data_IF_826870255248
#
_entry.id   IF_826870255248
#
_cell.length_a   1.000
_cell.length_b   1.000
_cell.length_c   1.000
_cell.angle_alpha   90.00
_cell.angle_beta   90.00
_cell.angle_gamma   90.00
#
_symmetry.space_group_name_H-M   'P 1'
#
loop_
_entity.id
_entity.type
_entity.pdbx_description
1 polymer ?
#
# COMPACT_ATOMS: atom_id res chain seq x y z
N UNK A 1 -20.09 24.09 -10.27
CA UNK A 1 -20.55 22.41 -10.33
C UNK A 1 -19.83 22.26 -8.78
N UNK A 2 -20.47 21.80 -8.19
CA UNK A 2 -19.90 21.00 -6.69
C UNK A 2 -18.92 20.05 -7.28
N UNK A 3 -18.03 19.81 -6.10
CA UNK A 3 -16.95 18.90 -6.38
C UNK A 3 -17.75 17.30 -6.43
N UNK A 4 -18.59 17.18 -5.49
CA UNK A 4 -19.50 15.82 -5.47
C UNK A 4 -19.71 15.69 -7.14
N UNK A 5 -20.51 16.88 -7.51
CA UNK A 5 -20.99 16.35 -8.81
C UNK A 5 -19.61 16.23 -10.21
N UNK A 6 -18.55 17.12 -9.84
CA UNK A 6 -17.77 16.98 -10.61
C UNK A 6 -16.84 15.04 -10.61
N UNK A 7 -16.81 15.03 -9.25
CA UNK A 7 -16.84 13.64 -9.52
C UNK A 7 -17.04 12.55 -9.66
N UNK A 8 -18.86 12.79 -9.36
CA UNK A 8 -19.28 11.91 -10.27
C UNK A 8 -19.57 11.88 -11.42
N UNK A 9 -19.73 13.24 -12.28
CA UNK A 9 -19.25 12.55 -13.62
C UNK A 9 -18.13 11.97 -14.13
N UNK A 10 -16.70 12.73 -13.65
CA UNK A 10 -15.61 11.89 -13.94
C UNK A 10 -15.36 10.28 -13.81
N UNK A 11 -16.31 10.31 -12.79
CA UNK A 11 -16.15 8.28 -12.35
C UNK A 11 -17.40 7.54 -13.22
N UNK A 12 -18.42 8.44 -13.60
CA UNK A 12 -19.62 7.85 -14.86
C UNK A 12 -20.31 7.21 -14.10
N UNK A 13 -20.71 7.96 -12.48
CA UNK A 13 -21.17 7.36 -12.03
C UNK A 13 -22.68 7.71 -11.40
N UNK A 14 -23.68 7.15 -12.86
CA UNK A 14 -24.86 7.80 -13.34
C UNK A 14 -26.16 7.68 -12.71
N UNK A 15 -26.07 6.32 -12.17
CA UNK A 15 -27.16 5.58 -11.32
C UNK A 15 -26.77 5.17 -9.98
N UNK A 16 -25.33 4.55 -9.73
CA UNK A 16 -24.65 3.66 -8.14
C UNK A 16 -25.03 5.35 -7.02
N UNK A 17 -24.95 5.59 -6.52
CA UNK A 17 -24.98 6.22 -5.59
C UNK A 17 -23.73 5.72 -3.94
N UNK A 18 -22.33 6.59 -4.62
CA UNK A 18 -21.36 6.84 -3.79
C UNK A 18 -21.98 6.88 -2.44
N UNK A 19 -21.75 6.03 -1.39
CA UNK A 19 -21.95 6.55 -0.30
C UNK A 19 -21.26 6.92 0.88
N UNK A 20 -20.14 6.94 1.01
CA UNK A 20 -19.12 7.70 1.56
C UNK A 20 -17.84 8.03 0.75
N UNK A 21 -16.91 8.63 1.68
CA UNK A 21 -15.53 9.17 1.38
C UNK A 21 -14.80 7.89 1.13
N UNK A 22 -14.44 6.99 1.62
CA UNK A 22 -13.84 6.28 1.58
C UNK A 22 -14.05 5.47 0.18
N UNK A 23 -15.53 5.42 -0.31
CA UNK A 23 -15.54 4.63 -1.39
C UNK A 23 -15.20 5.57 -3.21
N UNK A 24 -16.07 6.97 -2.54
CA UNK A 24 -15.32 7.51 -3.08
C UNK A 24 -13.40 7.39 -3.65
N UNK A 25 -12.52 7.61 -2.82
CA UNK A 25 -11.19 7.98 -2.66
C UNK A 25 -11.00 6.58 -3.27
N UNK A 26 -11.31 5.45 -3.36
CA UNK A 26 -10.79 4.01 -3.77
C UNK A 26 -11.09 4.09 -5.10
N UNK A 27 -12.65 4.71 -6.00
CA UNK A 27 -12.97 4.99 -7.21
C UNK A 27 -12.56 5.64 -7.91
N UNK A 28 -11.81 6.83 -6.84
CA UNK A 28 -10.89 7.84 -7.61
C UNK A 28 -9.65 7.34 -8.26
N UNK A 29 -8.92 6.34 -7.17
CA UNK A 29 -7.32 5.99 -7.21
C UNK A 29 -7.73 4.85 -8.49
N UNK A 30 -8.72 4.15 -8.15
CA UNK A 30 -8.83 3.03 -9.25
C UNK A 30 -8.71 3.01 -10.90
N UNK A 31 -9.92 4.60 -10.73
CA UNK A 31 -10.17 5.53 -12.52
C UNK A 31 -8.34 6.07 -12.38
N UNK A 32 -7.81 6.38 -11.37
CA UNK A 32 -6.46 6.96 -11.86
C UNK A 32 -5.20 5.42 -12.27
N UNK A 33 -5.21 4.69 -11.51
CA UNK A 33 -4.66 3.76 -12.09
C UNK A 33 -4.64 2.93 -13.64
N UNK A 34 -6.01 3.09 -13.15
CA UNK A 34 -6.55 2.53 -14.87
C UNK A 34 -5.83 3.62 -15.88
N UNK A 35 -6.31 4.78 -15.81
CA UNK A 35 -5.37 5.65 -16.22
C UNK A 35 -4.13 5.76 -16.66
N UNK A 36 -3.48 5.53 -15.51
CA UNK A 36 -2.02 5.14 -15.48
C UNK A 36 -1.86 3.63 -16.49
N UNK A 37 -2.24 2.61 -16.78
CA UNK A 37 -2.25 1.59 -17.58
C UNK A 37 -2.41 1.85 -19.07
N UNK A 38 -3.22 3.30 -19.01
CA UNK A 38 -3.66 3.20 -20.46
C UNK A 38 -2.54 4.19 -21.28
N UNK A 39 -1.26 4.90 -20.49
CA UNK A 39 -0.12 5.73 -20.91
C UNK A 39 0.74 4.96 -21.92
N UNK A 40 1.36 5.21 -23.08
CA UNK A 40 1.82 4.75 -24.06
C UNK A 40 2.96 3.47 -23.40
N UNK A 41 4.05 4.18 -22.07
CA UNK A 41 4.67 3.61 -21.67
C UNK A 41 4.20 3.15 -19.76
N UNK A 42 3.91 2.13 -20.12
CA UNK A 42 3.27 1.49 -18.69
C UNK A 42 4.22 1.62 -17.67
N UNK A 43 4.12 1.19 -16.46
CA UNK A 43 5.04 1.16 -14.71
C UNK A 43 5.01 0.05 -14.58
N UNK A 44 5.99 -0.62 -14.66
CA UNK A 44 6.43 -1.97 -13.89
C UNK A 44 5.51 -1.80 -12.64
N UNK A 45 5.83 -3.22 -12.43
CA UNK A 45 4.75 -3.32 -11.62
C UNK A 45 5.06 -2.96 -9.70
N UNK A 46 6.27 -2.48 -9.53
CA UNK A 46 6.31 -2.05 -8.19
C UNK A 46 6.48 -0.65 -8.37
N UNK A 47 6.24 0.08 -9.33
CA UNK A 47 5.88 1.39 -9.86
C UNK A 47 4.67 1.90 -9.76
N UNK A 48 3.76 0.67 -10.65
CA UNK A 48 2.43 0.69 -10.40
C UNK A 48 1.78 1.03 -9.08
N UNK A 49 2.27 -0.42 -8.44
CA UNK A 49 1.74 -0.36 -7.45
C UNK A 49 1.97 0.80 -6.16
N UNK A 50 3.16 1.55 -6.37
CA UNK A 50 3.20 2.51 -5.67
C UNK A 50 2.56 3.93 -5.83
N UNK A 51 2.25 3.78 -7.22
CA UNK A 51 1.36 5.00 -7.68
C UNK A 51 0.14 5.03 -7.46
N UNK A 52 -0.11 3.40 -7.48
CA UNK A 52 -2.09 3.65 -7.11
C UNK A 52 -2.24 3.75 -5.66
N UNK A 53 -1.27 3.41 -4.86
CA UNK A 53 -1.24 3.78 -3.39
C UNK A 53 -1.11 5.45 -2.85
N UNK A 54 -0.19 6.36 -3.95
CA UNK A 54 -0.05 7.16 -3.24
C UNK A 54 -1.41 7.96 -4.39
N UNK A 55 -2.28 7.19 -5.28
CA UNK A 55 -3.84 7.75 -5.94
C UNK A 55 -4.67 7.46 -4.40
N UNK A 56 -4.92 6.83 -3.89
CA UNK A 56 -5.28 6.31 -2.72
C UNK A 56 -5.38 7.30 -1.60
N UNK A 57 -4.28 7.64 -0.71
CA UNK A 57 -3.59 9.03 -0.27
C UNK A 57 -4.12 10.39 -0.75
N UNK A 58 -3.71 10.22 -2.08
CA UNK A 58 -4.24 12.20 -2.53
C UNK A 58 -5.64 12.13 -2.94
N UNK A 59 -6.18 11.11 -2.88
CA UNK A 59 -7.72 11.14 -3.67
C UNK A 59 -8.64 11.61 -2.21
N UNK A 60 -8.01 11.01 -0.99
CA UNK A 60 -8.71 10.80 0.40
C UNK A 60 -9.22 12.74 1.08
N UNK A 61 -8.32 13.60 0.62
CA UNK A 61 -9.25 14.88 0.80
C UNK A 61 -10.51 15.11 0.26
N UNK A 62 -10.39 14.41 -1.01
CA UNK A 62 -11.35 15.14 -1.98
C UNK A 62 -12.80 13.94 -2.06
N UNK A 63 -12.52 12.65 -1.50
CA UNK A 63 -13.52 11.60 -1.08
C UNK A 63 -14.03 12.65 0.17
N UNK A 64 -13.62 13.10 1.04
CA UNK A 64 -13.91 14.04 2.45
C UNK A 64 -14.73 15.05 2.30
N UNK A 65 -14.22 15.61 1.01
CA UNK A 65 -14.70 16.88 0.77
C UNK A 65 -16.19 16.67 0.43
N UNK A 66 -16.25 15.69 -1.02
CA UNK A 66 -17.45 15.16 -1.39
C UNK A 66 -18.87 14.54 -0.76
N UNK A 67 -18.44 13.71 0.48
CA UNK A 67 -19.27 13.23 1.07
C UNK A 67 -19.00 13.24 2.35
N UNK A 68 -18.64 13.91 3.16
CA UNK A 68 -17.92 14.11 4.58
C UNK A 68 -17.31 12.60 5.00
N UNK A 69 -16.07 12.71 6.18
CA UNK A 69 -16.02 11.14 6.63
C UNK A 69 -16.93 10.50 8.01
N UNK A 70 -17.25 9.48 7.28
CA UNK A 70 -17.89 8.20 8.55
C UNK A 70 -17.29 8.12 9.54
N UNK A 71 -17.56 7.89 10.82
CA UNK A 71 -17.34 7.25 11.94
C UNK A 71 -16.93 5.98 12.19
N UNK A 72 -15.81 5.43 12.11
CA UNK A 72 -15.36 4.17 11.83
C UNK A 72 -15.04 3.73 10.20
N UNK A 73 -15.05 4.60 9.75
CA UNK A 73 -14.45 4.29 8.28
C UNK A 73 -12.56 4.56 8.07
N UNK A 74 -11.96 3.86 7.41
CA UNK A 74 -10.44 3.57 7.56
C UNK A 74 -10.53 3.00 6.24
N UNK A 75 -9.15 3.19 5.62
CA UNK A 75 -8.55 1.99 4.75
C UNK A 75 -7.15 2.15 5.17
N UNK A 76 -6.90 0.77 5.03
CA UNK A 76 -5.26 0.46 4.97
C UNK A 76 -4.85 -0.13 3.74
N UNK A 77 -3.47 -0.50 3.47
CA UNK A 77 -3.09 -1.38 2.68
C UNK A 77 -1.55 -1.99 3.65
N UNK A 78 -1.68 -3.29 3.01
CA UNK A 78 -0.87 -4.27 4.12
C UNK A 78 -0.11 -4.32 3.12
N UNK A 79 1.54 -3.88 3.02
CA UNK A 79 2.82 -4.38 2.25
C UNK A 79 2.94 -5.77 3.19
N UNK A 80 3.56 -6.55 2.52
CA UNK A 80 4.05 -7.73 2.99
C UNK A 80 5.65 -7.64 3.05
N UNK A 81 6.24 -7.33 4.13
CA UNK A 81 8.03 -6.64 4.27
C UNK A 81 8.89 -8.21 3.45
N UNK A 82 10.05 -7.81 2.86
CA UNK A 82 10.65 -8.48 2.26
C UNK A 82 11.45 -9.45 2.86
N UNK A 83 11.47 -9.11 4.46
CA UNK A 83 12.41 -10.06 4.90
C UNK A 83 12.60 -10.13 6.87
N UNK A 84 11.09 -9.37 7.00
CA UNK A 84 10.86 -9.15 8.66
C UNK A 84 9.52 -9.24 8.64
N UNK A 85 9.09 -9.69 9.91
CA UNK A 85 7.86 -9.61 10.67
C UNK A 85 6.65 -11.28 10.16
N UNK A 86 5.63 -11.06 11.07
CA UNK A 86 5.14 -12.65 11.14
C UNK A 86 4.73 -13.20 9.55
N UNK A 87 4.77 -12.25 8.65
CA UNK A 87 4.26 -12.98 7.03
C UNK A 87 5.21 -11.57 6.30
N UNK A 88 6.40 -12.52 5.64
CA UNK A 88 7.45 -11.75 4.43
C UNK A 88 6.69 -12.18 3.21
N UNK A 89 6.71 -11.09 2.25
CA UNK A 89 6.82 -11.58 0.81
C UNK A 89 6.46 -12.99 0.21
N UNK A 90 8.04 -13.20 0.60
CA UNK A 90 8.02 -14.21 0.03
C UNK A 90 7.59 -15.27 0.37
N UNK A 91 7.59 -15.13 1.63
CA UNK A 91 6.42 -16.88 2.47
C UNK A 91 4.69 -16.23 1.81
N UNK A 92 4.44 -15.18 1.84
CA UNK A 92 2.79 -14.91 1.36
C UNK A 92 3.05 -14.58 -0.07
N UNK A 93 3.62 -14.59 -0.88
CA UNK A 93 3.35 -14.55 -2.54
C UNK A 93 2.65 -13.96 -3.25
N UNK A 94 2.37 -12.83 -2.38
CA UNK A 94 1.32 -11.31 -2.63
C UNK A 94 2.22 -10.29 -2.63
N UNK A 95 2.11 -9.41 -3.31
CA UNK A 95 2.80 -8.22 -3.05
C UNK A 95 1.98 -7.06 -2.38
N UNK A 96 0.60 -6.91 -2.51
CA UNK A 96 -0.14 -5.97 -1.36
C UNK A 96 -1.47 -6.91 -1.27
N UNK A 97 -2.13 -6.10 -0.03
CA UNK A 97 -3.70 -6.50 0.79
C UNK A 97 -4.01 -5.26 0.94
N UNK A 98 -5.55 -4.94 0.32
CA UNK A 98 -6.27 -3.97 0.39
C UNK A 98 -6.72 -4.19 1.76
N UNK A 99 -7.49 -3.41 2.60
CA UNK A 99 -8.73 -3.61 3.88
C UNK A 99 -9.20 -2.29 3.96
N UNK A 100 -10.94 -2.13 3.43
CA UNK A 100 -11.55 -0.77 3.48
C UNK A 100 -12.31 -1.17 4.92
N UNK A 101 -12.23 -0.50 5.65
CA UNK A 101 -12.97 -0.75 7.09
C UNK A 101 -14.54 0.04 6.83
N UNK A 102 -15.55 -0.43 6.84
CA UNK A 102 -16.63 0.18 6.46
C UNK A 102 -17.94 0.39 7.78
N UNK A 103 -17.51 0.02 8.36
CA UNK A 103 -18.04 0.50 9.49
C UNK A 103 -16.91 -0.43 10.90
N UNK A 104 -17.30 0.02 12.37
CA UNK A 104 -16.96 -0.41 13.39
C UNK A 104 -16.53 -2.13 13.41
N UNK A 105 -17.53 -2.80 12.36
CA UNK A 105 -17.70 -4.22 12.96
C UNK A 105 -17.13 -5.11 11.59
N UNK A 106 -17.36 -4.00 10.20
CA UNK A 106 -17.07 -4.66 8.91
C UNK A 106 -16.09 -3.99 8.41
N UNK A 107 -15.51 -4.82 7.75
CA UNK A 107 -14.34 -4.84 6.72
C UNK A 107 -14.34 -5.39 5.85
N UNK A 108 -13.94 -5.11 4.34
CA UNK A 108 -13.28 -5.84 3.24
C UNK A 108 -12.32 -6.05 2.86
N UNK A 109 -11.53 -7.27 2.62
CA UNK A 109 -10.36 -7.50 2.25
C UNK A 109 -10.36 -8.43 1.02
N UNK A 110 -8.98 -7.85 0.38
CA UNK A 110 -8.73 -8.75 -1.12
C UNK A 110 -6.88 -9.00 -1.34
N UNK A 111 -6.29 -9.24 -1.86
CA UNK A 111 -4.62 -10.01 -1.75
C UNK A 111 -5.18 -10.06 -3.40
N UNK A 112 -3.71 -9.40 -3.40
CA UNK A 112 -3.23 -9.05 -4.95
C UNK A 112 -1.74 -9.37 -4.97
N UNK A 113 -1.77 -10.28 -6.59
CA UNK A 113 -0.59 -10.15 -6.97
C UNK A 113 -0.57 -9.53 -8.31
N UNK A 114 0.62 -8.24 -8.25
CA UNK A 114 0.47 -7.06 -9.83
C UNK A 114 1.12 -8.64 -10.97
N UNK A 115 0.99 -8.38 -11.89
CA UNK A 115 1.62 -8.82 -13.07
C UNK A 115 1.61 -8.03 -14.02
N UNK A 116 2.58 -7.68 -14.89
CA UNK A 116 2.62 -7.13 -16.34
C UNK A 116 3.14 -8.19 -16.98
N UNK A 117 2.23 -7.40 -18.56
CA UNK A 117 2.77 -8.12 -20.18
C UNK A 117 3.54 -7.44 -20.86
N UNK A 118 3.64 -6.00 -20.03
CA UNK A 118 4.94 -4.99 -20.76
C UNK A 118 6.03 -5.66 -20.96
N UNK A 119 7.00 -6.70 -20.27
CA UNK A 119 8.18 -7.16 -20.40
C UNK A 119 8.02 -8.21 -21.75
N UNK A 120 6.93 -8.92 -21.90
CA UNK A 120 6.35 -10.16 -22.72
C UNK A 120 5.63 -9.84 -23.75
N UNK A 121 6.75 -9.06 -25.12
CA UNK A 121 5.70 -8.11 -26.40
C UNK A 121 5.07 -9.98 -26.83
N UNK A 122 5.13 -10.82 -26.67
CA UNK A 122 5.01 -12.14 -27.40
C UNK A 122 3.11 -12.62 -26.97
N UNK A 123 2.89 -12.05 -25.80
CA UNK A 123 1.54 -12.61 -25.27
C UNK A 123 0.85 -11.67 -24.58
N UNK A 124 0.15 -10.80 -24.86
CA UNK A 124 -1.18 -9.61 -25.36
C UNK A 124 -2.02 -10.02 -24.10
N UNK A 125 -2.19 -10.16 -23.27
CA UNK A 125 -3.46 -10.15 -22.38
C UNK A 125 -3.72 -11.85 -21.54
N UNK A 126 -1.86 -12.00 -21.26
CA UNK A 126 -1.92 -13.33 -20.99
C UNK A 126 -1.17 -13.66 -19.50
N UNK A 127 -1.51 -14.08 -18.16
CA UNK A 127 -1.18 -13.80 -17.44
C UNK A 127 -0.22 -14.97 -17.42
N UNK A 128 0.51 -14.99 -16.47
CA UNK A 128 1.73 -16.47 -16.48
C UNK A 128 1.88 -16.93 -15.16
N UNK A 129 1.36 -17.72 -14.69
CA UNK A 129 1.17 -18.38 -13.35
C UNK A 129 2.98 -19.12 -12.46
N UNK A 130 3.76 -19.68 -13.45
CA UNK A 130 4.56 -20.53 -13.25
C UNK A 130 6.01 -19.77 -12.18
N UNK A 131 6.04 -18.61 -12.13
CA UNK A 131 7.13 -17.98 -11.40
C UNK A 131 7.40 -18.40 -10.03
N UNK A 132 8.80 -19.19 -10.07
CA UNK A 132 9.25 -19.85 -8.64
C UNK A 132 10.46 -18.87 -8.45
N UNK A 133 10.92 -19.30 -7.17
CA UNK A 133 11.91 -18.88 -6.15
C UNK A 133 13.03 -20.51 -6.38
N UNK A 134 14.38 -20.42 -5.76
CA UNK A 134 14.93 -21.26 -5.08
C UNK A 134 14.86 -20.98 -3.26
N UNK A 135 14.96 -21.66 -2.77
CA UNK A 135 14.56 -21.13 -1.44
C UNK A 135 15.20 -22.70 -1.02
N UNK A 136 16.30 -22.25 -0.17
CA UNK A 136 17.41 -23.51 0.64
C UNK A 136 16.99 -25.21 -0.22
N UNK A 137 17.35 -24.69 -1.76
CA UNK A 137 17.52 -25.71 -2.54
C UNK A 137 16.41 -26.37 -3.22
N UNK A 138 15.12 -25.81 -2.54
CA UNK A 138 13.81 -26.66 -3.37
C UNK A 138 13.33 -25.28 -3.99
N UNK A 139 12.48 -25.84 -5.15
CA UNK A 139 12.12 -24.83 -5.74
C UNK A 139 10.41 -24.43 -5.39
N UNK A 140 9.98 -23.75 -4.96
CA UNK A 140 8.99 -22.70 -4.29
C UNK A 140 8.14 -22.30 -5.56
N UNK A 141 6.47 -22.28 -6.25
CA UNK A 141 6.07 -21.95 -6.77
C UNK A 141 5.11 -20.62 -5.45
N UNK A 142 5.51 -19.48 -6.21
CA UNK A 142 4.89 -17.99 -5.70
C UNK A 142 3.13 -18.40 -5.77
N UNK A 143 2.65 -19.22 -6.78
CA UNK A 143 1.09 -19.44 -6.52
C UNK A 143 0.66 -20.36 -5.53
N UNK A 144 1.56 -21.34 -5.50
CA UNK A 144 1.44 -22.49 -4.18
C UNK A 144 1.79 -21.06 -2.28
N UNK A 145 2.30 -20.29 -2.29
CA UNK A 145 2.49 -19.46 -1.15
C UNK A 145 1.04 -18.46 -1.11
N UNK A 146 0.60 -18.23 -2.42
CA UNK A 146 -0.62 -17.52 -2.59
C UNK A 146 -1.73 -17.91 -1.70
N UNK A 147 -1.55 -19.34 -2.08
CA UNK A 147 -3.03 -20.39 -1.97
C UNK A 147 -3.14 -20.46 -0.29
N UNK A 148 -1.44 -20.85 0.05
CA UNK A 148 -1.21 -21.18 1.40
C UNK A 148 -1.61 -20.18 2.14
N UNK A 149 -1.56 -19.08 2.40
CA UNK A 149 -1.63 -17.48 2.74
C UNK A 149 -2.90 -17.16 2.82
N UNK A 150 -3.79 -17.50 1.72
CA UNK A 150 -5.10 -17.24 1.50
C UNK A 150 -6.02 -18.20 2.26
N UNK A 151 -5.36 -19.79 2.26
CA UNK A 151 -5.89 -20.80 3.12
C UNK A 151 -6.31 -20.45 4.46
N UNK A 152 -4.58 -20.20 4.91
CA UNK A 152 -4.19 -20.17 6.68
C UNK A 152 -5.37 -18.49 6.95
N UNK A 153 -5.20 -17.87 6.40
CA UNK A 153 -6.37 -16.35 6.60
C UNK A 153 -7.80 -16.75 6.27
N UNK A 154 -8.31 -17.60 5.45
CA UNK A 154 -9.35 -18.26 5.44
C UNK A 154 -9.99 -19.06 6.33
N UNK A 155 -9.04 -19.91 7.20
CA UNK A 155 -9.26 -21.11 8.21
C UNK A 155 -9.06 -20.21 9.23
N UNK A 156 -9.19 -19.33 9.64
CA UNK A 156 -8.40 -18.33 11.14
C UNK A 156 -7.52 -18.61 11.60
N UNK A 157 -5.96 -19.04 11.04
CA UNK A 157 -4.91 -19.66 11.28
C UNK A 157 -4.54 -21.03 11.24
N UNK A 158 -5.48 -22.09 11.03
CA UNK A 158 -5.56 -23.26 10.98
C UNK A 158 -4.81 -24.04 9.17
N UNK A 159 -3.95 -24.94 9.57
CA UNK A 159 -3.31 -25.83 8.68
C UNK A 159 -4.14 -26.43 7.45
N UNK A 160 -5.73 -25.87 7.06
CA UNK A 160 -6.33 -26.77 6.38
C UNK A 160 -6.99 -25.64 4.89
N UNK A 161 -6.29 -26.76 4.19
CA UNK A 161 -6.26 -26.13 2.62
C UNK A 161 -8.12 -25.76 2.33
N UNK A 162 -8.14 -24.53 1.91
CA UNK A 162 -9.30 -24.07 1.45
C UNK A 162 -9.62 -24.53 -0.15
N UNK A 163 -10.63 -24.85 -0.57
CA UNK A 163 -11.09 -24.98 -1.96
C UNK A 163 -10.78 -23.82 -2.93
N UNK A 164 -10.41 -23.99 -3.95
CA UNK A 164 -9.38 -22.54 -4.72
C UNK A 164 -10.87 -21.80 -5.16
N UNK A 165 -12.10 -22.01 -5.32
CA UNK A 165 -13.01 -21.84 -5.79
C UNK A 165 -13.73 -20.77 -5.19
N UNK A 166 -13.43 -21.28 -3.62
CA UNK A 166 -13.72 -20.20 -2.26
C UNK A 166 -12.77 -18.61 -2.43
N UNK A 167 -11.69 -18.96 -2.97
CA UNK A 167 -10.77 -18.04 -2.72
C UNK A 167 -10.78 -16.93 -4.22
N UNK A 168 -12.33 -16.52 -4.29
CA UNK A 168 -12.59 -15.09 -4.85
C UNK A 168 -12.31 -13.81 -4.59
N UNK A 169 -11.78 -13.75 -3.78
CA UNK A 169 -11.25 -12.67 -2.96
C UNK A 169 -9.72 -12.38 -3.04
N UNK A 170 -8.76 -13.21 -3.80
CA UNK A 170 -7.44 -13.51 -3.82
C UNK A 170 -7.33 -13.65 -5.59
N UNK A 171 -6.49 -12.23 -5.85
CA UNK A 171 -6.30 -11.63 -7.20
C UNK A 171 -4.86 -11.60 -7.84
N UNK A 172 -5.00 -11.85 -9.17
CA UNK A 172 -3.93 -11.48 -10.03
C UNK A 172 -4.60 -9.88 -10.09
N UNK A 173 -3.24 -9.09 -10.27
CA UNK A 173 -3.71 -7.81 -10.27
C UNK A 173 -3.08 -7.21 -11.90
N UNK A 174 -3.39 -7.70 -12.99
CA UNK A 174 -3.07 -7.61 -14.25
C UNK A 174 -2.73 -6.18 -14.89
N UNK A 175 -1.37 -5.40 -15.08
CA UNK A 175 -1.76 -4.58 -16.34
C UNK A 175 -1.08 -5.00 -17.20
N UNK A 176 -2.79 -4.95 -18.18
CA UNK A 176 -2.63 -5.56 -19.98
C UNK A 176 -2.99 -4.65 -20.85
N UNK A 177 -2.57 -4.49 -22.13
CA UNK A 177 -3.07 -3.69 -22.77
C UNK A 177 -4.17 -2.83 -23.01
N UNK A 178 -5.24 -4.54 -23.07
CA UNK A 178 -6.41 -4.09 -23.16
C UNK A 178 -6.89 -3.46 -21.55
N UNK A 179 -6.14 -3.27 -20.82
CA UNK A 179 -6.76 -2.56 -19.93
C UNK A 179 -6.34 -3.02 -18.12
N UNK A 180 -6.50 -2.34 -16.81
CA UNK A 180 -6.53 -3.64 -16.13
C UNK A 180 -7.44 -4.11 -15.61
N UNK A 181 -6.96 -5.66 -15.25
CA UNK A 181 -8.13 -6.73 -14.94
C UNK A 181 -7.27 -7.05 -13.95
N UNK A 182 -8.45 -7.57 -12.51
CA UNK A 182 -8.30 -8.46 -11.62
C UNK A 182 -8.54 -10.33 -11.97
N UNK A 183 -7.85 -10.94 -11.96
CA UNK A 183 -8.27 -12.18 -12.12
C UNK A 183 -8.13 -13.13 -11.13
N UNK A 184 -9.30 -13.37 -10.07
CA UNK A 184 -9.60 -14.34 -9.11
C UNK A 184 -9.18 -15.37 -8.76
N UNK A 185 -8.19 -16.02 -8.32
CA UNK A 185 -7.86 -17.61 -8.12
C UNK A 185 -9.17 -18.52 -8.15
N UNK A 186 -10.24 -18.05 -8.00
CA UNK A 186 -11.43 -19.18 -8.31
C UNK A 186 -11.87 -19.04 -9.46
N UNK A 187 -11.23 -18.31 -10.62
CA UNK A 187 -11.73 -18.42 -12.08
C UNK A 187 -10.69 -19.45 -12.51
N UNK A 188 -9.53 -19.42 -12.14
CA UNK A 188 -8.27 -19.73 -12.85
C UNK A 188 -7.96 -21.38 -11.86
N UNK A 189 -8.61 -21.74 -11.18
CA UNK A 189 -8.60 -22.73 -10.10
C UNK A 189 -8.06 -24.05 -10.22
N UNK A 190 -8.63 -24.37 -11.52
CA UNK A 190 -7.77 -25.81 -12.69
C UNK A 190 -6.79 -25.86 -12.56
N UNK A 191 -6.49 -25.17 -13.61
CA UNK A 191 -4.99 -24.29 -13.74
C UNK A 191 -4.09 -23.67 -12.55
N UNK A 192 -4.62 -23.51 -11.44
CA UNK A 192 -3.28 -23.28 -10.44
C UNK A 192 -3.25 -24.51 -9.71
N UNK A 193 -4.44 -25.64 -9.29
CA UNK A 193 -4.15 -26.97 -8.87
C UNK A 193 -3.37 -27.53 -9.50
N UNK A 194 -3.50 -27.48 -11.20
CA UNK A 194 -2.40 -28.22 -11.85
C UNK A 194 -1.40 -28.17 -11.90
N UNK A 195 -1.12 -26.59 -12.08
CA UNK A 195 0.16 -25.89 -11.63
C UNK A 195 1.27 -26.73 -10.52
N UNK A 196 0.42 -26.18 -8.97
CA UNK A 196 0.56 -27.03 -7.84
C UNK A 196 1.34 -28.20 -7.44
N UNK A 197 0.45 -29.04 -8.35
CA UNK A 197 0.48 -30.46 -8.40
C UNK A 197 1.74 -30.87 -9.54
N UNK A 198 2.22 -29.98 -10.18
CA UNK A 198 3.24 -30.15 -11.70
C UNK A 198 2.45 -31.24 -11.95
N UNK A 199 1.27 -30.73 -13.15
CA UNK A 199 0.85 -32.23 -13.89
C UNK A 199 1.53 -31.51 -15.56
N UNK A 200 2.45 -32.91 -15.85
CA UNK A 200 3.14 -32.50 -17.23
C UNK A 200 2.90 -31.67 -18.32
N UNK A 201 1.21 -31.63 -18.90
CA UNK A 201 0.68 -30.97 -19.71
C UNK A 201 0.21 -29.67 -19.29
N UNK A 202 0.45 -29.41 -18.65
CA UNK A 202 -0.35 -28.02 -17.70
C UNK A 202 0.22 -26.62 -18.25
N UNK A 203 -0.95 -25.83 -18.93
CA UNK A 203 -0.35 -24.28 -19.67
C UNK A 203 0.34 -24.16 -18.30
N UNK A 204 0.78 -23.40 -18.11
CA UNK A 204 2.01 -22.35 -17.25
C UNK A 204 1.26 -20.96 -17.13
N UNK A 205 0.31 -20.60 -18.47
CA UNK A 205 -0.36 -19.44 -18.65
C UNK A 205 -1.42 -19.25 -19.01
N UNK A 206 -2.32 -18.05 -18.56
CA UNK A 206 -4.24 -17.75 -18.89
C UNK A 206 -4.52 -16.73 -19.84
N UNK A 207 -5.25 -17.06 -21.09
CA UNK A 207 -5.75 -16.07 -21.02
C UNK A 207 -6.37 -14.88 -20.72
N UNK A 208 -6.36 -13.68 -20.89
CA UNK A 208 -7.32 -13.07 -19.65
C UNK A 208 -8.41 -12.18 -20.43
N UNK A 209 -9.30 -12.41 -20.16
CA UNK A 209 -10.68 -11.35 -21.11
C UNK A 209 -11.75 -10.97 -20.10
N UNK A 210 -12.52 -11.27 -20.59
CA UNK A 210 -14.61 -10.84 -19.41
C UNK A 210 -14.96 -12.30 -18.61
N UNK A 211 -14.31 -13.17 -19.33
CA UNK A 211 -15.14 -14.79 -18.57
C UNK A 211 -13.75 -14.90 -17.68
N UNK A 212 -13.21 -14.18 -17.24
CA UNK A 212 -11.96 -14.65 -16.03
C UNK A 212 -11.38 -13.84 -15.12
N UNK A 213 -11.42 -12.67 -16.09
CA UNK A 213 -11.00 -11.00 -15.13
C UNK A 213 -11.82 -10.38 -15.06
N UNK A 214 -11.78 -9.90 -14.18
CA UNK A 214 -12.84 -8.49 -13.82
C UNK A 214 -12.09 -7.25 -13.88
N UNK A 215 -12.63 -5.79 -14.10
CA UNK A 215 -12.24 -4.47 -14.47
C UNK A 215 -11.71 -3.78 -13.39
N UNK A 216 -10.99 -3.64 -13.22
CA UNK A 216 -10.14 -3.26 -11.85
C UNK A 216 -11.37 -2.30 -11.60
N UNK A 217 -11.57 -1.18 -11.54
CA UNK A 217 -12.53 0.16 -11.17
C UNK A 217 -13.84 -1.26 -10.64
N UNK A 218 -13.96 -1.76 -11.57
CA UNK A 218 -15.63 -2.88 -10.93
C UNK A 218 -15.19 -3.66 -9.55
N UNK A 219 -13.85 -4.28 -9.99
CA UNK A 219 -13.62 -4.78 -8.20
C UNK A 219 -13.55 -3.59 -7.28
N UNK A 220 -13.16 -2.95 -7.46
CA UNK A 220 -13.36 -1.80 -6.40
C UNK A 220 -14.24 -1.30 -6.05
N UNK A 221 -15.22 -1.15 -6.65
CA UNK A 221 -16.59 -0.80 -6.16
C UNK A 221 -17.34 -2.07 -5.89
N UNK A 222 -17.06 -3.67 -6.32
CA UNK A 222 -17.75 -4.15 -5.94
C UNK A 222 -17.61 -4.75 -4.00
N UNK A 223 -16.15 -3.65 -3.47
CA UNK A 223 -15.94 -3.72 -2.04
C UNK A 223 -16.83 -3.45 -1.55
N UNK A 224 -17.61 -2.28 -1.95
CA UNK A 224 -18.40 -1.40 -1.35
C UNK A 224 -19.81 -2.15 -1.29
N UNK A 225 -20.21 -2.56 -2.16
CA UNK A 225 -21.47 -3.44 -2.31
C UNK A 225 -21.91 -4.38 -1.31
N UNK A 226 -23.66 -4.03 -1.15
CA UNK A 226 -24.24 -4.78 0.80
C UNK A 226 -23.22 -6.17 0.79
N UNK A 227 -23.41 -6.49 -0.87
CA UNK A 227 -23.34 -8.56 -1.11
C UNK A 227 -22.15 -7.96 -1.97
N UNK A 228 -20.90 -8.55 -1.29
CA UNK A 228 -19.54 -8.90 -2.23
C UNK A 228 -18.86 -9.69 -3.22
N UNK A 229 -18.44 -9.57 -4.05
CA UNK A 229 -18.74 -11.26 -5.04
C UNK A 229 -17.24 -11.54 -4.49
N UNK A 230 -16.11 -10.67 -4.38
CA UNK A 230 -14.59 -10.85 -4.70
C UNK A 230 -14.04 -9.95 -3.41
N UNK A 231 -15.08 -9.86 -2.37
CA UNK A 231 -14.07 -9.43 -1.40
C UNK A 231 -14.24 -10.14 -0.53
N UNK A 232 -13.58 -10.47 0.75
CA UNK A 232 -13.76 -11.36 1.95
C UNK A 232 -14.15 -10.24 3.09
N UNK A 233 -15.13 -10.46 3.30
CA UNK A 233 -16.17 -9.61 4.30
C UNK A 233 -15.10 -10.35 6.02
N UNK A 234 -14.90 -9.58 7.17
CA UNK A 234 -14.39 -9.52 7.75
C UNK A 234 -15.17 -8.53 9.30
N UNK A 235 -15.61 -9.42 10.41
CA UNK A 235 -16.41 -8.86 11.31
C UNK A 235 -15.33 -8.19 12.27
N UNK A 236 -14.20 -8.43 12.50
CA UNK A 236 -13.40 -7.68 13.24
C UNK A 236 -12.00 -8.05 12.36
N UNK A 237 -11.36 -7.49 12.31
CA UNK A 237 -9.63 -7.47 11.87
C UNK A 237 -8.70 -8.25 13.16
N UNK A 238 -9.33 -7.95 14.58
CA UNK A 238 -9.08 -8.72 15.74
C UNK A 238 -8.60 -10.12 15.70
N UNK A 239 -7.43 -10.76 15.50
CA UNK A 239 -7.44 -11.93 15.64
C UNK A 239 -7.30 -12.66 13.93
N UNK A 240 -7.34 -12.13 13.15
CA UNK A 240 -6.06 -12.45 12.28
C UNK A 240 -5.25 -12.21 11.84
N UNK A 241 -4.41 -13.34 11.27
CA UNK A 241 -3.07 -13.38 11.35
C UNK A 241 -2.33 -11.77 9.94
N UNK A 242 -2.79 -10.97 9.90
CA UNK A 242 -2.39 -9.94 8.52
C UNK A 242 -1.41 -9.24 9.46
N UNK A 243 -0.55 -9.14 8.53
CA UNK A 243 0.74 -8.45 8.62
C UNK A 243 0.31 -6.78 9.10
N UNK A 244 1.30 -6.03 9.81
CA UNK A 244 1.00 -4.52 10.20
C UNK A 244 0.69 -4.03 9.27
N UNK A 245 -0.76 -3.42 9.03
CA UNK A 245 -0.97 -2.28 7.80
C UNK A 245 -0.93 -1.22 8.21
N UNK A 246 -0.49 -0.49 7.02
CA UNK A 246 -0.65 1.33 6.87
C UNK A 246 -1.51 2.02 6.55
N UNK A 247 -2.34 2.31 7.64
CA UNK A 247 -3.50 3.45 7.70
C UNK A 247 -2.95 4.59 6.55
N UNK A 248 -3.68 4.20 5.55
CA UNK A 248 -3.63 5.91 4.69
C UNK A 248 -4.53 6.36 4.70
N UNK A 249 -5.13 6.68 5.31
CA UNK A 249 -5.78 7.60 6.29
C UNK A 249 -5.14 8.78 6.75
N UNK A 250 -4.02 8.24 7.73
CA UNK A 250 -3.13 9.06 8.35
C UNK A 250 -2.05 9.75 7.27
N UNK A 251 -2.01 9.58 6.37
CA UNK A 251 -0.67 10.42 5.29
C UNK A 251 -2.30 11.11 4.42
N UNK A 252 -3.38 10.87 4.22
CA UNK A 252 -3.94 11.12 3.53
C UNK A 252 -4.78 12.98 4.49
N UNK A 253 -4.80 12.85 5.51
CA UNK A 253 -5.09 13.72 6.42
C UNK A 253 -4.48 14.67 6.58
N UNK A 254 -2.82 14.25 6.42
CA UNK A 254 -1.82 15.24 6.74
C UNK A 254 -1.99 15.46 5.64
N UNK A 255 -2.36 15.68 4.13
CA UNK A 255 -2.93 16.62 2.97
C UNK A 255 -4.10 17.56 2.90
N UNK A 256 -2.99 18.92 2.93
CA UNK A 256 -4.14 20.03 3.15
C UNK A 256 -4.58 20.30 1.24
N UNK A 257 -5.88 20.36 0.90
CA UNK A 257 -6.32 20.62 -0.34
C UNK A 257 -7.24 21.97 -0.21
N UNK A 258 -6.96 22.78 -1.09
CA UNK A 258 -7.56 23.90 -1.06
C UNK A 258 -8.39 24.21 -2.46
N UNK A 259 -9.81 24.34 -2.18
CA UNK A 259 -10.29 24.86 -3.44
C UNK A 259 -10.64 26.15 -3.37
N UNK A 260 -9.92 26.60 -4.59
CA UNK A 260 -10.18 28.17 -4.94
C UNK A 260 -11.52 28.12 -6.33
N UNK A 261 -12.23 28.68 -5.71
CA UNK A 261 -13.34 28.85 -7.26
C UNK A 261 -12.99 30.41 -7.83
N UNK A 262 -13.13 30.05 -9.34
CA UNK A 262 -12.72 30.97 -10.13
C UNK A 262 -13.92 31.76 -10.61
N UNK A 263 -14.11 32.91 -9.37
CA UNK A 263 -14.90 33.99 -9.91
C UNK A 263 -14.30 35.54 -10.57
N UNK A 264 -14.09 34.83 -11.85
CA UNK A 264 -13.82 35.71 -12.78
C UNK A 264 -13.29 37.03 -12.81
N UNK A 265 -12.29 36.90 -11.95
CA UNK A 265 -11.07 38.30 -12.19
C UNK A 265 -9.52 37.90 -11.70
N UNK A 266 -8.90 37.38 -12.67
CA UNK A 266 -7.89 36.54 -12.54
C UNK A 266 -6.81 36.54 -11.68
N UNK A 267 -6.36 35.22 -11.68
CA UNK A 267 -4.95 35.01 -10.59
C UNK A 267 -4.01 36.23 -10.06
N UNK A 268 -4.67 36.64 -9.09
CA UNK A 268 -4.14 36.90 -7.97
C UNK A 268 -3.62 36.16 -7.17
N UNK A 269 -2.27 36.04 -7.45
CA UNK A 269 -1.47 35.12 -6.62
C UNK A 269 -1.18 35.80 -4.99
N UNK A 270 -2.13 36.15 -4.28
CA UNK A 270 -1.92 35.84 -2.75
C UNK A 270 -2.12 35.06 -1.87
N UNK A 271 -1.46 33.64 -2.57
CA UNK A 271 -1.04 33.15 -1.19
C UNK A 271 0.21 33.96 -0.64
N UNK A 272 -0.11 34.29 0.78
CA UNK A 272 0.94 34.18 1.76
C UNK A 272 1.36 32.89 2.50
N UNK A 273 2.09 31.91 1.31
CA UNK A 273 3.26 31.24 1.98
C UNK A 273 4.06 32.29 2.25
N UNK A 274 5.23 32.47 3.49
CA UNK A 274 6.11 32.17 3.04
C UNK A 274 6.79 31.19 2.54
N UNK A 275 7.47 31.48 1.35
CA UNK A 275 7.99 29.92 0.20
C UNK A 275 8.23 29.17 1.64
N UNK A 276 8.43 27.78 0.78
CA UNK A 276 8.64 26.75 2.13
C UNK A 276 9.96 26.97 2.08
N UNK A 277 10.66 27.20 3.44
CA UNK A 277 12.02 27.12 3.61
C UNK A 277 12.88 25.93 2.97
N UNK A 278 13.53 25.81 1.65
CA UNK A 278 14.43 24.94 1.61
C UNK A 278 15.00 24.89 2.99
N UNK A 279 15.40 24.04 3.81
CA UNK A 279 15.89 23.02 4.42
C UNK A 279 16.49 22.11 3.58
N UNK A 280 18.11 22.52 2.64
CA UNK A 280 18.63 21.71 2.23
C UNK A 280 18.85 20.85 2.89
N UNK A 281 19.11 19.19 2.99
CA UNK A 281 19.88 18.40 3.51
C UNK A 281 21.34 19.06 4.43
N UNK A 282 21.89 19.21 2.86
CA UNK A 282 23.11 20.13 3.05
C UNK A 282 22.90 20.94 4.46
N UNK A 283 22.06 21.49 4.83
CA UNK A 283 22.12 22.60 6.58
C UNK A 283 21.55 22.11 7.22
N UNK A 284 21.06 20.93 6.80
CA UNK A 284 20.65 20.28 8.45
C UNK A 284 21.27 19.15 8.60
N UNK A 285 22.04 18.94 8.19
CA UNK A 285 23.78 17.79 8.11
C UNK A 285 24.16 18.64 9.06
N UNK A 286 24.99 20.26 8.07
CA UNK A 286 26.05 20.91 8.51
C UNK A 286 25.20 21.59 10.06
N UNK A 287 23.87 21.64 10.81
CA UNK A 287 23.85 22.06 12.04
C UNK A 287 23.85 21.04 12.82
N UNK A 288 23.31 20.27 12.79
CA UNK A 288 23.43 18.65 13.52
C UNK A 288 25.47 18.37 14.00
N UNK A 289 26.33 18.50 13.10
CA UNK A 289 27.42 18.33 12.86
C UNK A 289 28.00 19.38 13.90
N UNK A 290 27.70 20.71 13.96
CA UNK A 290 28.14 22.02 14.83
C UNK A 290 27.54 21.64 15.89
N UNK A 291 26.48 21.38 16.09
CA UNK A 291 25.58 20.84 17.28
C UNK A 291 26.29 19.70 18.17
N UNK A 292 27.20 18.62 17.32
CA UNK A 292 27.97 17.56 17.89
C UNK A 292 28.94 17.75 18.47
N UNK A 293 29.87 18.88 17.50
CA UNK A 293 31.17 19.20 17.86
C UNK A 293 31.10 20.80 18.73
N UNK A 294 30.08 21.43 19.04
CA UNK A 294 29.78 22.29 20.42
C UNK A 294 29.50 21.59 21.44
N UNK A 295 28.82 20.42 21.61
CA UNK A 295 28.50 19.50 22.41
C UNK A 295 29.65 18.63 22.64
N UNK A 296 30.17 18.21 22.00
CA UNK A 296 31.89 17.62 22.15
C UNK A 296 33.13 18.35 23.00
N UNK A 297 33.04 19.60 22.10
CA UNK A 297 33.96 20.44 22.90
C UNK A 297 33.19 20.78 24.23
N UNK A 298 32.29 21.27 24.72
CA UNK A 298 31.71 21.82 26.34
C UNK A 298 31.72 20.39 27.11
N UNK A 299 31.69 19.48 26.70
CA UNK A 299 31.88 17.98 27.19
C UNK A 299 33.65 17.61 27.50
N UNK A 300 34.62 18.22 26.35
CA UNK A 300 35.83 18.19 26.81
C UNK A 300 36.56 19.77 27.35
N UNK A 301 35.56 20.56 27.60
CA UNK A 301 36.14 21.46 28.16
C UNK A 301 35.49 21.32 29.74
N UNK A 302 34.53 21.09 30.16
CA UNK A 302 33.87 20.72 31.28
C UNK A 302 35.15 19.41 32.20
N UNK A 303 35.54 18.07 31.47
CA UNK A 303 36.30 17.33 31.72
C UNK A 303 37.64 17.94 32.05
N UNK A 304 38.18 18.79 31.20
CA UNK A 304 39.80 19.73 31.75
C UNK A 304 39.54 20.68 32.93
N UNK A 305 38.10 21.08 33.45
CA UNK A 305 38.10 21.86 34.58
C UNK A 305 37.61 21.25 35.61
N UNK A 306 36.97 19.52 35.65
CA UNK A 306 37.14 18.85 36.33
C UNK A 306 38.09 18.18 36.97
N UNK A 307 39.26 17.98 35.56
CA UNK A 307 40.71 17.68 35.82
C UNK A 307 41.65 18.50 36.69
N UNK A 308 41.85 19.89 36.11
CA UNK A 308 42.28 20.66 36.95
C UNK A 308 41.98 21.06 38.55
N UNK A 309 40.41 21.10 38.42
CA UNK A 309 39.87 21.25 39.79
C UNK A 309 39.99 19.77 40.86
N UNK A 310 40.44 18.46 40.25
CA UNK A 310 41.18 17.29 41.19
C UNK A 310 42.62 17.67 41.63
N UNK A 311 43.43 17.57 40.70
CA UNK A 311 44.45 18.38 40.72
C UNK A 311 44.90 19.30 41.77
N UNK A 312 43.98 20.39 41.65
CA UNK A 312 44.56 21.40 43.03
C UNK A 312 43.87 21.13 44.22
N UNK A 313 43.10 20.46 44.56
CA UNK A 313 42.53 19.44 45.37
C UNK A 313 43.88 18.61 46.22
N UNK A 314 44.50 17.91 44.78
CA UNK A 314 45.26 16.40 45.33
C UNK A 314 46.45 17.32 46.05
N UNK A 315 46.96 19.04 45.18
CA UNK A 315 47.95 19.29 45.22
C UNK A 315 47.88 20.17 46.56
N UNK A 316 46.56 20.46 47.44
CA UNK A 316 46.41 20.97 48.56
C UNK A 316 46.60 19.90 49.41
N UNK A 317 45.99 18.80 49.30
CA UNK A 317 46.24 17.60 50.47
C UNK A 317 48.08 17.50 50.95
N UNK A 318 48.20 17.36 49.63
CA UNK A 318 50.24 17.06 50.02
C UNK A 318 50.94 17.86 50.88
N UNK A 319 50.48 18.96 50.95
CA UNK A 319 51.19 20.20 51.56
C UNK A 319 50.69 20.18 53.21
N UNK A 320 49.43 19.95 53.39
CA UNK A 320 48.83 19.78 54.84
C UNK A 320 49.90 18.01 55.59
N UNK A 321 50.71 17.56 55.37
CA UNK A 321 51.18 16.32 55.74
C UNK A 321 52.77 16.11 56.00
N UNK A 322 53.32 17.56 56.02
CA UNK A 322 54.80 17.62 55.80
C UNK A 322 54.72 18.93 57.25
N UNK A 323 55.38 18.45 57.79
CA UNK A 323 56.03 18.95 59.01
C UNK A 323 56.71 20.60 58.70
#
# INVERSE_FOLDING_TARGET
>A
MDVKQAIEQYLGVNKEQIKSAIECTARLAARAATSLNAVEKRLDEESFTAAFFGALAASLPLGVLAYSRQEGEDYAWLKYDKGSGGWPESESGADFCLVFNLSKQKSRMAIFQAKSDASNWTTDNTLVINQSRIEEGEKVLQVKRLVETASRIESGGAVNQVPLNKLRWVHYLCQFNSGLRCVPISTIAQQVDDIIKDKAETKKSVPVSDKNGIAFISLIADAFAANSEHWKTINSAEGLPLPSAIGLTEIGLLMKVYVITDDQKGWVNELGFSSPTVVSKVKAINENKDLKESKGLKERVNRKREKSAEKKDASNRVVAKKK
#
